data_IF_274805016341
#
_entry.id   IF_274805016341
#
_cell.length_a   1.000
_cell.length_b   1.000
_cell.length_c   1.000
_cell.angle_alpha   90.00
_cell.angle_beta   90.00
_cell.angle_gamma   90.00
#
_symmetry.space_group_name_H-M   'P 1'
#
loop_
_entity.id
_entity.type
_entity.pdbx_description
1 polymer ?
#
# COMPACT_ATOMS: atom_id res chain seq x y z
N UNK A 1 -4.06 12.61 19.80
CA UNK A 1 -5.04 13.09 19.24
C UNK A 1 -4.91 12.25 17.87
N UNK A 2 -6.78 11.99 17.02
CA UNK A 2 -6.39 11.22 15.78
C UNK A 2 -5.77 12.26 14.62
N UNK A 3 -5.85 14.02 15.46
CA UNK A 3 -4.98 14.65 14.33
C UNK A 3 -3.68 14.28 13.69
N UNK A 4 -3.17 14.28 15.31
CA UNK A 4 -1.38 14.15 14.85
C UNK A 4 -1.41 12.85 14.81
N UNK A 5 -1.91 11.72 14.68
CA UNK A 5 -1.99 10.17 14.27
C UNK A 5 -2.02 10.81 12.76
N UNK A 6 -2.95 11.07 12.10
CA UNK A 6 -3.22 11.20 10.65
C UNK A 6 -2.23 12.14 10.13
N UNK A 7 -1.45 12.94 11.02
CA UNK A 7 -0.50 14.26 10.23
C UNK A 7 1.26 13.06 10.18
N UNK A 8 0.88 12.48 11.48
CA UNK A 8 2.14 11.14 11.43
C UNK A 8 2.07 10.43 10.37
N UNK A 9 1.34 10.11 9.92
CA UNK A 9 0.77 8.84 8.44
C UNK A 9 1.25 9.43 7.47
N UNK A 10 0.68 10.58 7.10
CA UNK A 10 1.06 11.33 5.65
C UNK A 10 2.40 11.44 5.89
N UNK A 11 3.09 12.18 6.92
CA UNK A 11 4.69 12.79 7.24
C UNK A 11 5.32 11.46 6.81
N UNK A 12 4.70 10.53 6.98
CA UNK A 12 5.90 9.24 6.39
C UNK A 12 5.73 9.05 5.15
N UNK A 13 4.28 9.08 4.83
CA UNK A 13 4.20 8.65 3.36
C UNK A 13 4.81 9.39 1.95
N UNK A 14 4.81 11.15 2.44
CA UNK A 14 6.13 11.95 2.19
C UNK A 14 7.38 11.50 2.22
N UNK A 15 7.55 11.66 3.44
CA UNK A 15 9.27 10.77 3.44
C UNK A 15 9.37 10.02 2.32
N UNK A 16 8.23 9.05 2.40
CA UNK A 16 8.95 7.87 1.05
C UNK A 16 8.78 8.78 -0.11
N UNK A 17 8.14 9.30 -0.36
CA UNK A 17 7.81 10.16 -1.60
C UNK A 17 9.47 10.49 -1.92
N UNK A 18 9.80 10.94 -0.71
CA UNK A 18 11.08 12.38 -1.56
C UNK A 18 12.06 11.19 -1.18
N UNK A 19 12.21 9.72 -0.64
CA UNK A 19 13.06 8.89 -0.49
C UNK A 19 13.01 8.42 -2.45
N UNK A 20 12.03 7.81 -2.53
CA UNK A 20 11.70 7.45 -3.90
C UNK A 20 12.63 8.23 -5.03
N UNK A 21 11.86 9.44 -5.01
CA UNK A 21 12.50 10.14 -6.09
C UNK A 21 13.58 10.85 -5.68
N UNK A 22 14.19 11.01 -4.89
CA UNK A 22 15.79 11.46 -4.46
C UNK A 22 15.54 13.12 -4.17
N UNK A 23 14.31 13.73 -3.90
CA UNK A 23 14.10 15.12 -3.28
C UNK A 23 14.91 15.35 -1.86
N UNK A 24 15.49 16.17 -2.15
CA UNK A 24 16.10 16.64 -1.10
C UNK A 24 17.03 15.92 -0.18
N UNK A 25 16.92 14.17 -0.46
CA UNK A 25 17.66 13.15 -0.16
C UNK A 25 18.29 12.22 -1.33
N UNK A 26 19.65 11.22 -0.90
CA UNK A 26 19.63 10.46 -1.65
C UNK A 26 18.23 9.87 -2.04
N UNK A 27 18.29 9.21 -3.56
CA UNK A 27 17.44 8.42 -3.75
C UNK A 27 17.34 7.15 -3.31
N UNK A 28 16.13 6.27 -2.73
CA UNK A 28 16.93 4.91 -1.86
C UNK A 28 15.51 4.35 -1.73
N UNK A 29 15.09 3.62 -2.82
CA UNK A 29 13.54 2.45 -2.88
C UNK A 29 13.28 1.83 -1.73
N UNK A 30 14.15 1.53 -1.20
CA UNK A 30 14.70 0.35 -0.04
C UNK A 30 14.10 1.15 1.06
N UNK A 31 14.56 2.37 1.34
CA UNK A 31 14.05 2.89 2.31
C UNK A 31 12.70 3.76 2.38
N UNK A 32 12.37 4.05 1.25
CA UNK A 32 11.02 4.89 0.30
C UNK A 32 10.25 4.00 0.99
N UNK A 33 10.48 2.15 0.72
CA UNK A 33 9.09 1.66 0.48
C UNK A 33 9.11 0.85 2.26
N UNK A 34 10.31 1.17 3.41
CA UNK A 34 9.98 1.17 4.94
C UNK A 34 9.17 2.20 4.68
N UNK A 35 9.11 3.48 4.88
CA UNK A 35 8.06 4.57 5.17
C UNK A 35 6.71 4.41 4.34
N UNK A 36 6.95 3.79 2.84
CA UNK A 36 5.22 3.70 2.63
C UNK A 36 4.75 2.48 3.43
N UNK A 37 5.36 1.78 3.86
CA UNK A 37 5.05 0.77 4.78
C UNK A 37 4.29 1.01 5.63
N UNK A 38 4.88 1.68 6.52
CA UNK A 38 4.58 2.42 7.94
C UNK A 38 3.12 3.32 8.08
N UNK A 39 3.62 3.76 6.83
CA UNK A 39 2.16 5.09 6.50
C UNK A 39 0.79 3.96 5.77
N UNK A 40 0.93 2.85 5.28
CA UNK A 40 0.06 1.77 4.32
C UNK A 40 -0.11 1.48 5.98
N UNK A 41 0.09 0.53 6.89
CA UNK A 41 -0.14 -0.04 8.18
C UNK A 41 -1.02 1.11 9.22
N UNK A 42 -0.83 2.27 8.92
CA UNK A 42 -1.70 3.25 9.63
C UNK A 42 -2.76 4.02 8.63
N UNK A 43 -3.14 3.44 7.66
CA UNK A 43 -4.25 3.28 6.66
C UNK A 43 -4.43 4.63 5.26
N UNK A 44 -2.91 4.92 4.66
CA UNK A 44 -2.82 5.86 4.10
C UNK A 44 -2.92 5.11 2.12
N UNK A 45 -4.24 5.21 2.12
CA UNK A 45 -4.23 4.25 0.92
C UNK A 45 -3.31 4.21 -0.48
N UNK A 46 -2.76 5.49 -0.62
CA UNK A 46 -1.89 6.17 -1.87
C UNK A 46 -0.29 5.55 -1.27
N UNK A 47 0.17 5.31 0.06
CA UNK A 47 0.80 4.02 0.43
C UNK A 47 0.81 2.97 0.41
N UNK A 48 -0.26 2.34 0.58
CA UNK A 48 -0.54 0.88 -0.42
C UNK A 48 -0.23 0.88 -1.41
N UNK A 49 -0.99 1.58 -2.03
CA UNK A 49 -0.46 1.96 -3.30
C UNK A 49 1.06 1.61 -4.12
N UNK A 50 2.04 2.73 -3.28
CA UNK A 50 3.12 2.75 -4.14
C UNK A 50 3.94 1.67 -3.57
N UNK A 51 3.44 0.71 -2.16
CA UNK A 51 4.06 -0.29 -2.20
C UNK A 51 4.07 -1.14 -2.27
N UNK A 52 2.60 -1.24 -3.15
CA UNK A 52 2.30 -2.18 -4.03
C UNK A 52 3.23 -2.30 -5.37
N UNK A 53 3.33 -1.37 -5.82
CA UNK A 53 4.06 -1.14 -7.26
C UNK A 53 5.46 -1.25 -6.85
N UNK A 54 6.22 -0.89 -6.12
CA UNK A 54 7.47 -1.42 -5.66
C UNK A 54 7.24 -3.21 -5.64
N UNK A 55 6.63 -3.92 -4.70
CA UNK A 55 6.58 -4.88 -4.91
C UNK A 55 6.40 -5.72 -6.25
N UNK A 56 5.44 -5.09 -6.99
CA UNK A 56 5.18 -5.83 -8.66
C UNK A 56 6.69 -5.26 -9.42
N UNK A 57 7.36 -4.25 -9.05
CA UNK A 57 8.63 -4.14 -9.93
C UNK A 57 9.97 -4.67 -9.61
N UNK A 58 9.56 -5.12 -8.30
CA UNK A 58 11.12 -5.49 -7.16
C UNK A 58 12.07 -3.96 -7.27
N UNK A 59 11.54 -3.04 -6.76
CA UNK A 59 12.47 -2.17 -6.67
C UNK A 59 12.40 -1.72 -4.99
N UNK A 60 13.64 -1.79 -4.62
CA UNK A 60 14.23 -1.61 -3.23
C UNK A 60 13.14 -2.89 -2.59
N UNK A 61 13.01 -3.70 -3.07
CA UNK A 61 12.02 -4.93 -2.38
C UNK A 61 12.60 -6.02 -3.25
N UNK A 62 12.79 -7.18 -2.61
CA UNK A 62 12.17 -8.29 -3.94
C UNK A 62 10.85 -8.14 -4.45
N UNK A 63 11.14 -9.09 -5.78
CA UNK A 63 9.70 -8.62 -6.63
C UNK A 63 8.44 -10.02 -6.07
N UNK A 64 7.55 -9.39 -5.80
CA UNK A 64 6.56 -10.77 -5.03
C UNK A 64 5.28 -9.95 -5.51
N UNK A 65 4.79 -10.65 -6.44
CA UNK A 65 3.27 -10.10 -7.57
C UNK A 65 1.87 -10.58 -6.26
N UNK A 66 2.34 -11.56 -5.41
CA UNK A 66 1.38 -11.86 -4.04
C UNK A 66 0.72 -10.83 -3.04
N UNK A 67 2.32 -10.19 -2.72
CA UNK A 67 2.27 -8.98 -2.30
C UNK A 67 2.10 -7.63 -2.98
N UNK A 68 2.68 -7.78 -4.14
CA UNK A 68 1.88 -6.51 -4.68
C UNK A 68 0.25 -6.18 -4.75
N UNK A 69 -0.39 -8.01 -4.96
CA UNK A 69 -1.87 -7.96 -4.79
C UNK A 69 -1.93 -7.71 -3.91
N UNK A 70 -1.94 -8.10 -2.71
CA UNK A 70 -2.01 -7.78 -1.43
C UNK A 70 -2.17 -6.30 -1.16
N UNK A 71 -1.28 -5.73 -1.25
CA UNK A 71 -1.44 -4.11 -0.88
C UNK A 71 -2.26 -3.09 -1.91
N UNK A 72 -2.43 -3.87 -3.25
CA UNK A 72 -3.00 -2.99 -3.68
C UNK A 72 -4.93 -3.30 -3.31
N UNK A 73 -4.59 -4.76 -2.79
CA UNK A 73 -5.97 -4.74 -2.24
C UNK A 73 -6.34 -3.65 -1.66
N UNK A 74 -5.74 -3.62 -0.24
CA UNK A 74 -5.88 -2.75 0.78
C UNK A 74 -6.25 -0.91 0.34
N UNK A 75 -5.47 -0.99 -0.68
CA UNK A 75 -5.05 0.58 -1.30
C UNK A 75 -6.99 0.65 -1.85
N UNK A 76 -7.38 -0.33 -2.43
CA UNK A 76 -8.57 -0.61 -3.16
C UNK A 76 -9.83 -0.35 -2.30
N UNK A 77 -9.55 -1.39 -1.14
CA UNK A 77 -10.52 -1.21 -0.01
C UNK A 77 -10.67 -0.24 0.36
N UNK A 78 -9.93 0.87 0.95
CA UNK A 78 -10.43 2.04 1.59
C UNK A 78 -10.13 2.89 0.01
N UNK A 79 -10.79 2.48 -1.19
CA UNK A 79 -11.44 3.39 -2.61
C UNK A 79 -10.01 4.15 -2.96
N UNK A 80 -9.49 3.32 -3.20
CA UNK A 80 -8.11 4.30 -3.99
C UNK A 80 -8.40 3.65 -5.29
N UNK A 81 -8.56 4.58 -6.26
CA UNK A 81 -8.91 3.98 -7.66
C UNK A 81 -7.65 3.69 -8.30
N UNK A 82 -6.65 4.20 -8.51
CA UNK A 82 -5.47 3.58 -8.93
C UNK A 82 -4.75 2.49 -8.32
N UNK A 83 -5.16 1.93 -6.83
CA UNK A 83 -5.09 0.61 -5.99
C UNK A 83 -5.91 -0.11 -7.08
N UNK A 84 -7.15 -0.06 -7.13
CA UNK A 84 -8.14 -0.70 -7.38
C UNK A 84 -7.80 -1.72 -9.52
N UNK A 85 -7.30 -0.50 -9.98
CA UNK A 85 -6.55 -0.93 -11.04
C UNK A 85 -5.94 -1.47 -11.20
N UNK A 86 -4.88 -1.14 -10.53
CA UNK A 86 -3.49 -1.86 -10.45
C UNK A 86 -3.82 -3.28 -9.95
N UNK A 87 -4.38 -3.77 -9.20
CA UNK A 87 -5.10 -4.90 -8.61
C UNK A 87 -5.66 -5.91 -9.78
N UNK A 88 -6.21 -5.46 -10.63
CA UNK A 88 -6.83 -6.22 -11.79
C UNK A 88 -5.71 -6.45 -12.97
N UNK A 89 -4.58 -5.31 -12.80
CA UNK A 89 -3.63 -5.39 -13.75
C UNK A 89 -2.70 -6.79 -13.58
N UNK A 90 -2.49 -6.74 -12.15
CA UNK A 90 -1.55 -7.67 -11.27
C UNK A 90 -2.02 -9.68 -11.03
N UNK A 91 -3.57 -9.34 -11.09
CA UNK A 91 -4.50 -10.40 -11.56
C UNK A 91 -4.27 -10.92 -12.48
N UNK A 92 -4.57 -10.41 -13.53
CA UNK A 92 -4.21 -11.52 -14.73
C UNK A 92 -2.91 -11.48 -14.79
N UNK A 93 -2.09 -11.46 -14.20
CA UNK A 93 -0.47 -11.85 -14.45
C UNK A 93 -0.41 -13.25 -13.65
N UNK A 94 -1.20 -13.64 -12.30
CA UNK A 94 -1.10 -14.58 -11.55
C UNK A 94 -1.96 -15.75 -11.96
N UNK A 95 -1.06 -16.99 -12.32
CA UNK A 95 -1.94 -18.20 -12.25
C UNK A 95 -2.80 -18.52 -11.72
N UNK A 96 -4.06 -19.15 -11.62
CA UNK A 96 -5.38 -19.45 -10.61
C UNK A 96 -5.05 -19.90 -8.95
N UNK A 97 -4.25 -20.92 -8.94
CA UNK A 97 -3.02 -21.36 -7.75
C UNK A 97 -2.47 -19.90 -6.75
N UNK A 98 -1.97 -19.23 -7.89
CA UNK A 98 -1.53 -17.45 -6.98
C UNK A 98 -2.45 -16.69 -7.04
N UNK A 99 -2.98 -16.77 -7.26
CA UNK A 99 -4.73 -15.58 -6.98
C UNK A 99 -5.30 -16.57 -6.00
N UNK A 100 -5.33 -17.44 -5.90
CA UNK A 100 -5.82 -18.16 -4.47
C UNK A 100 -4.95 -17.55 -3.03
N UNK A 101 -3.72 -17.63 -3.31
CA UNK A 101 -2.67 -17.63 -2.38
C UNK A 101 -2.76 -15.89 -2.10
N UNK A 102 -2.88 -15.29 -3.25
CA UNK A 102 -2.72 -13.70 -3.33
C UNK A 102 -4.23 -13.49 -2.23
N UNK A 103 -5.30 -13.92 -2.70
CA UNK A 103 -6.41 -13.34 -2.10
C UNK A 103 -6.42 -13.72 -0.61
N UNK A 104 -5.63 -14.72 -0.12
CA UNK A 104 -5.60 -15.00 1.33
C UNK A 104 -4.80 -14.32 1.83
N UNK A 105 -3.47 -13.79 1.36
CA UNK A 105 -2.92 -12.69 1.99
C UNK A 105 -3.77 -11.54 2.38
N UNK A 106 -4.33 -10.65 0.59
CA UNK A 106 -5.30 -9.98 0.73
C UNK A 106 -5.78 -9.89 1.98
N UNK A 107 -6.87 -10.73 2.27
CA UNK A 107 -8.12 -10.73 3.63
C UNK A 107 -6.79 -10.54 4.65
N UNK A 108 -6.16 -11.12 4.76
CA UNK A 108 -5.22 -10.74 6.06
C UNK A 108 -4.97 -9.30 5.92
N UNK A 109 -4.20 -8.88 5.17
CA UNK A 109 -3.75 -7.51 5.12
C UNK A 109 -5.00 -6.48 5.13
N UNK A 110 -6.10 -6.83 4.63
CA UNK A 110 -7.43 -6.19 4.85
C UNK A 110 -7.87 -6.08 6.29
N UNK A 111 -7.81 -7.01 6.72
CA UNK A 111 -8.37 -7.43 8.07
C UNK A 111 -7.45 -6.28 9.31
N UNK A 112 -6.11 -6.70 9.07
CA UNK A 112 -4.86 -6.20 9.66
C UNK A 112 -4.86 -4.60 9.55
N UNK A 113 -4.78 -4.06 8.43
CA UNK A 113 -4.95 -2.76 7.91
C UNK A 113 -5.58 -2.05 7.33
N UNK A 114 -6.77 -2.23 6.85
CA UNK A 114 -7.48 -1.85 5.83
C UNK A 114 -8.76 -1.00 6.57
N UNK A 115 -8.43 -0.26 7.37
CA UNK A 115 -9.85 -0.26 8.47
C UNK A 115 -9.80 0.71 7.52
N UNK A 116 -11.23 1.22 7.53
CA UNK A 116 -11.80 2.80 6.86
C UNK A 116 -11.52 3.74 8.31
N UNK A 117 -11.69 5.05 8.21
CA UNK A 117 -11.89 5.06 9.36
C UNK A 117 -13.13 6.08 9.74
N UNK A 118 -13.58 5.36 11.07
CA UNK A 118 -14.46 5.15 11.36
C UNK A 118 -15.59 6.68 11.51
N UNK A 119 -14.90 7.57 11.58
CA UNK A 119 -15.51 9.19 11.46
C UNK A 119 -16.24 8.98 10.03
N UNK A 120 -15.79 8.34 9.03
CA UNK A 120 -16.25 8.70 7.75
C UNK A 120 -17.17 7.06 7.64
N UNK A 121 -17.43 6.47 8.67
CA UNK A 121 -18.19 5.27 7.97
C UNK A 121 -19.28 5.47 9.16
N UNK A 122 -19.51 6.52 9.86
CA UNK A 122 -20.18 6.33 10.96
C UNK A 122 -21.09 7.28 10.21
N UNK A 123 -21.37 7.70 9.09
CA UNK A 123 -22.13 9.46 8.51
C UNK A 123 -23.58 8.62 9.03
N UNK A 124 -24.31 9.14 9.54
CA UNK A 124 -26.14 8.83 9.41
C UNK A 124 -26.19 9.94 8.92
#
# INVERSE_FOLDING_TARGET
PLAETSDHAYAQYFLGRMYAVGQGVEQNLGTAAGWYRKAAEKGVADASYRLGALYERGKGVPSDMEYAYGWYSVAAHVGNAKGADALKKVAAKLSETEQTEAKKLSRNLIKKYGVVPKSTSRRK
#
